data_IF_438740871813
#
_entry.id   IF_438740871813
#
_cell.length_a   1.000
_cell.length_b   1.000
_cell.length_c   1.000
_cell.angle_alpha   90.00
_cell.angle_beta   90.00
_cell.angle_gamma   90.00
#
_symmetry.space_group_name_H-M   'P 1'
#
loop_
_entity.id
_entity.type
_entity.pdbx_description
1 polymer ?
#
# COMPACT_ATOMS: atom_id res chain seq x y z
N UNK A 1 11.06 0.20 14.96
CA UNK A 1 10.16 -0.95 14.47
C UNK A 1 9.06 -0.63 13.23
N UNK A 2 8.55 -1.62 12.43
CA UNK A 2 7.31 -0.99 11.51
C UNK A 2 6.36 -0.72 12.26
N UNK A 3 5.38 -0.19 12.03
CA UNK A 3 3.99 0.48 12.31
C UNK A 3 2.97 1.18 11.48
N UNK A 4 3.29 1.49 9.94
CA UNK A 4 2.75 1.23 8.72
C UNK A 4 3.27 0.93 7.63
N UNK A 5 2.07 0.45 7.19
CA UNK A 5 2.75 -0.47 6.04
C UNK A 5 1.62 0.13 4.57
N UNK A 6 2.12 0.94 3.98
CA UNK A 6 1.37 1.62 3.07
C UNK A 6 1.38 1.00 1.50
N UNK A 7 0.27 0.63 0.66
CA UNK A 7 0.34 -0.16 -0.04
C UNK A 7 -0.43 0.23 -1.64
N UNK A 8 0.15 0.03 -2.40
CA UNK A 8 -0.97 0.02 -4.46
C UNK A 8 -1.86 -0.79 -4.46
N UNK A 9 -2.71 0.22 -4.73
CA UNK A 9 -4.01 -0.96 -5.11
C UNK A 9 -3.63 -1.84 -6.71
N UNK A 10 -3.71 -1.50 -7.67
CA UNK A 10 -3.55 -2.02 -8.67
C UNK A 10 -1.79 -3.00 -9.00
N UNK A 11 -2.39 -4.42 -9.15
CA UNK A 11 -1.16 -5.10 -9.39
C UNK A 11 -0.68 -5.85 -7.66
N UNK A 12 -0.97 -4.91 -6.49
CA UNK A 12 -0.66 -5.45 -5.48
C UNK A 12 -2.18 -5.69 -4.61
N UNK A 13 -2.75 -4.51 -4.00
CA UNK A 13 -4.45 -4.95 -3.53
C UNK A 13 -4.93 -5.58 -4.10
N UNK A 14 -5.39 -5.21 -5.31
CA UNK A 14 -6.06 -5.79 -6.91
C UNK A 14 -5.03 -6.38 -7.46
N UNK A 15 -5.63 -7.85 -7.92
CA UNK A 15 -4.79 -8.47 -8.99
C UNK A 15 -6.11 -8.61 -10.19
N UNK A 16 -5.74 -8.99 -11.26
CA UNK A 16 -6.39 -8.94 -12.71
C UNK A 16 -6.56 -10.14 -13.10
N UNK A 17 -7.78 -11.31 -13.46
CA UNK A 17 -7.86 -12.23 -14.44
C UNK A 17 -8.73 -12.16 -15.29
N UNK A 18 -7.58 -11.68 -16.80
CA UNK A 18 -8.80 -11.87 -17.71
C UNK A 18 -9.46 -10.40 -17.73
N UNK A 19 -9.15 -9.28 -17.32
CA UNK A 19 -9.70 -7.90 -17.57
C UNK A 19 -10.87 -8.09 -16.07
N UNK A 20 -10.91 -8.94 -15.34
CA UNK A 20 -11.49 -8.85 -14.27
C UNK A 20 -10.81 -8.36 -12.89
N UNK A 21 -10.71 -7.71 -12.21
CA UNK A 21 -10.40 -7.17 -11.13
C UNK A 21 -10.71 -7.81 -9.89
N UNK A 22 -9.85 -8.57 -9.24
CA UNK A 22 -10.52 -8.73 -7.78
C UNK A 22 -9.39 -8.49 -6.49
N UNK A 23 -9.94 -8.58 -5.38
CA UNK A 23 -8.86 -8.40 -4.58
C UNK A 23 -7.73 -9.50 -4.15
N UNK A 24 -6.90 -9.29 -3.54
CA UNK A 24 -5.69 -10.23 -3.83
C UNK A 24 -5.78 -11.19 -2.32
N UNK A 25 -6.30 -12.40 -2.30
CA UNK A 25 -6.89 -13.03 -0.74
C UNK A 25 -5.74 -13.12 0.02
N UNK A 26 -4.69 -13.74 -0.12
CA UNK A 26 -3.68 -13.62 0.91
C UNK A 26 -2.97 -12.49 1.39
N UNK A 27 -3.15 -11.36 0.67
CA UNK A 27 -3.13 -10.29 1.10
C UNK A 27 -4.05 -9.54 1.66
N UNK A 28 -5.00 -10.03 1.67
CA UNK A 28 -5.90 -9.06 2.35
C UNK A 28 -6.33 -9.99 3.77
N UNK A 29 -5.96 -11.45 4.07
CA UNK A 29 -5.99 -12.11 5.06
C UNK A 29 -5.35 -11.41 6.00
N UNK A 30 -3.22 -11.35 5.39
CA UNK A 30 -2.77 -10.74 5.74
C UNK A 30 -3.19 -9.55 6.71
N UNK A 31 -4.04 -8.72 5.83
CA UNK A 31 -3.96 -7.24 6.43
C UNK A 31 -5.21 -7.37 8.02
N UNK A 32 -6.11 -8.07 7.49
CA UNK A 32 -6.88 -8.31 8.57
C UNK A 32 -6.59 -9.07 9.67
N UNK A 33 -6.16 -9.84 9.76
CA UNK A 33 -4.72 -10.46 10.73
C UNK A 33 -4.19 -9.70 11.70
N UNK A 34 -3.84 -8.17 10.66
CA UNK A 34 -2.75 -7.67 11.44
C UNK A 34 -3.10 -6.11 11.99
N UNK A 35 -4.47 -5.87 11.41
CA UNK A 35 -5.16 -4.99 11.95
C UNK A 35 -4.90 -3.41 13.26
N UNK A 36 -4.56 -4.71 14.67
CA UNK A 36 -4.26 -4.38 15.43
C UNK A 36 -2.68 -4.23 15.90
N UNK A 37 -1.70 -3.99 14.88
CA UNK A 37 -0.35 -4.28 14.80
C UNK A 37 -0.09 -3.11 13.74
N UNK A 38 -0.65 -3.33 13.06
CA UNK A 38 -0.31 -1.99 11.77
C UNK A 38 -1.30 -1.19 11.52
N UNK A 39 -0.71 0.30 11.19
CA UNK A 39 -2.05 0.96 10.34
C UNK A 39 -1.69 0.81 8.98
N UNK A 40 -2.57 0.55 8.25
CA UNK A 40 -2.96 0.24 6.71
C UNK A 40 -3.42 1.42 5.90
N UNK A 41 -2.29 1.84 5.40
CA UNK A 41 -3.07 3.39 4.00
C UNK A 41 -2.69 2.77 2.59
N UNK A 42 -3.62 3.71 1.80
CA UNK A 42 -3.72 2.72 0.34
C UNK A 42 -3.40 4.01 -0.66
N UNK A 43 -2.09 4.32 -1.44
CA UNK A 43 -1.55 5.16 -2.53
C UNK A 43 -1.44 4.23 -3.96
N UNK A 44 -2.57 5.15 -4.64
CA UNK A 44 -2.40 4.47 -5.90
C UNK A 44 -3.00 5.56 -6.66
N UNK A 45 -2.07 5.38 -7.91
CA UNK A 45 -2.07 6.00 -9.48
C UNK A 45 -3.48 5.47 -10.41
N UNK A 46 -4.85 6.36 -10.01
CA UNK A 46 -5.94 5.57 -10.70
C UNK A 46 -6.79 6.81 -10.96
N UNK A 47 -7.53 6.69 -11.98
CA UNK A 47 -8.86 7.64 -12.53
C UNK A 47 -10.07 7.13 -11.68
N UNK A 48 -9.78 6.01 -10.86
CA UNK A 48 -11.19 5.14 -10.88
C UNK A 48 -11.44 5.73 -9.18
N UNK A 49 -12.69 5.95 -9.20
CA UNK A 49 -13.17 6.23 -7.24
C UNK A 49 -12.37 4.69 -6.49
N UNK A 50 -11.02 4.84 -6.34
CA UNK A 50 -10.83 3.79 -5.32
C UNK A 50 -11.45 3.61 -3.77
N UNK A 51 -12.31 5.00 -3.26
CA UNK A 51 -12.67 4.81 -2.02
C UNK A 51 -13.88 3.97 -2.35
N UNK A 52 -14.37 4.52 -3.64
CA UNK A 52 -16.01 3.59 -3.55
C UNK A 52 -15.65 2.10 -3.93
N UNK A 53 -14.82 1.87 -4.84
CA UNK A 53 -14.31 0.34 -5.13
C UNK A 53 -14.03 -0.42 -3.87
N UNK A 54 -13.38 0.05 -2.88
CA UNK A 54 -12.98 -0.50 -1.50
C UNK A 54 -14.36 -0.64 -0.67
N UNK A 55 -15.44 0.27 -0.75
CA UNK A 55 -16.34 0.39 -0.13
C UNK A 55 -17.18 -1.31 -0.44
N UNK A 56 -17.32 -0.78 -1.71
CA UNK A 56 -18.30 -2.49 -2.75
C UNK A 56 -17.68 -3.45 -2.17
N UNK A 57 -16.40 -3.29 -2.43
CA UNK A 57 -15.71 -4.63 -1.50
C UNK A 57 -15.69 -5.22 -0.30
N UNK A 58 -16.35 -3.93 0.33
CA UNK A 58 -16.56 -4.00 2.13
C UNK A 58 -15.03 -4.53 2.92
N UNK A 59 -14.11 -4.01 2.31
CA UNK A 59 -12.57 -3.43 2.87
C UNK A 59 -12.12 -2.06 3.18
N UNK A 60 -13.13 -1.22 2.52
CA UNK A 60 -12.62 0.39 2.77
C UNK A 60 -12.14 0.65 4.33
N UNK A 61 -12.87 -0.14 5.59
CA UNK A 61 -12.32 0.25 7.17
C UNK A 61 -11.28 -0.25 7.41
N UNK A 62 -10.51 -1.21 6.17
CA UNK A 62 -8.78 -1.98 6.77
C UNK A 62 -8.22 -0.88 6.97
N UNK A 63 -8.14 0.47 5.94
CA UNK A 63 -7.25 1.05 5.61
C UNK A 63 -7.37 2.64 6.36
N UNK A 64 -7.13 3.79 6.81
CA UNK A 64 -6.74 5.00 7.83
C UNK A 64 -7.03 5.90 6.47
N UNK A 65 -6.47 5.61 5.33
CA UNK A 65 -6.40 6.60 4.27
C UNK A 65 -6.13 5.81 3.36
N UNK A 66 -6.93 6.47 1.98
CA UNK A 66 -6.84 6.26 0.67
C UNK A 66 -6.13 7.86 -0.23
N UNK A 67 -5.13 7.55 -1.04
CA UNK A 67 -4.82 8.63 -1.47
C UNK A 67 -4.37 8.49 -2.80
N UNK A 68 -5.89 9.10 -3.43
CA UNK A 68 -5.12 8.88 -5.04
C UNK A 68 -4.56 9.85 -5.96
N UNK A 69 -4.36 9.86 -6.82
CA UNK A 69 -3.45 11.06 -7.49
C UNK A 69 -4.75 11.85 -8.41
N UNK A 70 -6.06 11.44 -8.92
CA UNK A 70 -6.83 11.79 -9.56
C UNK A 70 -7.52 13.18 -8.85
N UNK A 71 -6.95 13.83 -7.36
CA UNK A 71 -7.87 15.13 -7.13
C UNK A 71 -6.28 16.51 -6.44
N UNK A 72 -5.04 15.91 -6.62
CA UNK A 72 -3.84 16.76 -6.15
C UNK A 72 -3.02 16.60 -7.56
N UNK A 73 -2.81 16.35 -8.37
CA UNK A 73 -1.74 16.58 -9.12
C UNK A 73 -0.40 15.68 -8.61
N UNK A 74 -0.46 15.50 -7.48
CA UNK A 74 0.22 14.47 -6.83
C UNK A 74 0.32 13.16 -7.56
N UNK A 75 1.23 12.35 -8.13
CA UNK A 75 1.45 10.85 -8.41
C UNK A 75 2.79 10.88 -7.67
N UNK A 76 2.60 8.81 -7.79
CA UNK A 76 3.98 8.23 -7.04
C UNK A 76 5.36 8.58 -7.03
N UNK A 77 5.38 9.30 -8.66
CA UNK A 77 6.81 9.68 -8.77
C UNK A 77 7.07 11.07 -8.04
N UNK A 78 5.99 11.33 -7.49
CA UNK A 78 6.08 12.93 -6.51
C UNK A 78 6.35 12.58 -5.12
N UNK A 79 7.74 12.55 -4.23
CA UNK A 79 7.74 11.89 -2.92
C UNK A 79 7.09 13.18 -2.04
N UNK A 80 6.04 13.71 -2.91
CA UNK A 80 5.01 14.72 -1.74
C UNK A 80 4.30 13.70 -1.33
N UNK A 81 3.42 13.04 -2.06
CA UNK A 81 2.34 12.29 -2.10
C UNK A 81 2.57 11.23 -0.50
N UNK A 82 3.97 10.59 -0.50
CA UNK A 82 3.97 9.66 0.87
C UNK A 82 4.75 10.66 2.03
N UNK A 83 4.94 11.99 1.81
CA UNK A 83 5.16 12.74 3.01
C UNK A 83 3.85 12.65 3.62
N UNK A 84 2.81 13.32 2.70
CA UNK A 84 1.21 13.54 2.96
C UNK A 84 0.51 12.17 3.26
N UNK A 85 0.92 10.98 3.08
CA UNK A 85 0.66 9.73 3.71
C UNK A 85 1.40 9.60 5.16
N UNK A 86 2.48 10.04 5.40
CA UNK A 86 3.08 9.90 6.52
C UNK A 86 2.37 10.56 7.55
N UNK A 87 1.85 12.28 7.19
CA UNK A 87 1.68 13.21 8.18
C UNK A 87 0.09 12.76 8.24
N UNK A 88 -0.60 12.12 7.39
CA UNK A 88 -2.03 12.10 7.98
C UNK A 88 -1.98 11.06 8.46
N UNK A 89 -1.59 9.59 8.58
CA UNK A 89 -0.93 9.07 9.42
C UNK A 89 -0.55 9.14 10.54
N UNK A 90 0.22 10.37 11.15
CA UNK A 90 1.00 10.42 12.14
C UNK A 90 2.30 9.70 12.37
N UNK A 91 3.10 9.20 11.28
CA UNK A 91 3.69 8.13 11.24
C UNK A 91 5.25 8.92 10.76
N UNK A 92 6.57 8.34 11.00
CA UNK A 92 7.62 8.35 10.46
C UNK A 92 8.02 7.37 9.65
N UNK A 93 9.15 7.96 8.21
CA UNK A 93 9.62 7.24 7.45
C UNK A 93 10.11 5.84 7.62
N UNK A 94 11.02 6.03 8.77
CA UNK A 94 11.29 5.22 9.48
C UNK A 94 10.89 4.00 9.46
N UNK A 95 9.72 4.33 10.07
CA UNK A 95 8.79 3.10 10.79
C UNK A 95 7.44 2.40 9.69
N UNK A 96 7.81 2.96 8.54
CA UNK A 96 6.68 3.09 7.50
C UNK A 96 7.15 2.28 6.36
N UNK A 97 6.64 1.30 5.67
CA UNK A 97 6.79 0.29 4.57
C UNK A 97 5.34 0.61 3.38
N UNK A 98 6.67 0.84 2.17
CA UNK A 98 5.41 0.62 0.90
C UNK A 98 5.96 -0.29 0.01
N UNK A 99 4.50 -0.61 -0.24
CA UNK A 99 4.48 -2.32 -1.20
C UNK A 99 3.92 -1.16 -2.85
N UNK A 100 4.61 -1.64 -3.73
CA UNK A 100 4.31 -1.60 -4.45
C UNK A 100 4.15 -2.30 -6.26
N UNK A 101 4.27 -2.52 -6.87
CA UNK A 101 4.74 -3.45 -8.17
C UNK A 101 5.18 -2.91 -9.14
N UNK A 102 5.67 -1.31 -8.98
CA UNK A 102 6.29 -0.97 -10.10
C UNK A 102 7.58 -0.48 -9.57
N UNK A 103 8.44 -0.65 -10.07
CA UNK A 103 9.97 0.01 -9.52
C UNK A 103 9.95 1.04 -9.19
N UNK A 104 9.73 2.40 -9.96
CA UNK A 104 10.16 3.94 -10.13
C UNK A 104 9.30 4.03 -9.33
N UNK A 105 8.36 3.81 -8.25
CA UNK A 105 7.41 3.99 -7.47
C UNK A 105 8.22 3.92 -6.05
N UNK A 106 8.59 2.43 -5.75
CA UNK A 106 9.94 1.47 -4.93
C UNK A 106 10.42 2.74 -4.64
N UNK A 107 11.47 3.11 -5.87
CA UNK A 107 12.61 4.00 -5.74
C UNK A 107 12.63 5.16 -5.36
N UNK A 108 11.33 5.69 -5.41
CA UNK A 108 10.91 6.90 -5.29
C UNK A 108 10.08 7.04 -3.87
N UNK A 109 9.96 6.35 -3.47
CA UNK A 109 9.37 6.06 -1.86
C UNK A 109 10.93 5.89 -1.07
N UNK A 110 11.64 4.69 -1.47
CA UNK A 110 12.51 4.95 -0.84
C UNK A 110 13.90 6.15 -0.68
N UNK A 111 13.72 6.67 -1.84
CA UNK A 111 14.30 7.68 -1.85
C UNK A 111 13.72 9.32 -0.67
N UNK A 112 12.41 9.05 -0.32
CA UNK A 112 12.03 9.66 0.62
C UNK A 112 11.93 8.85 2.14
N UNK A 113 13.07 8.11 2.37
CA UNK A 113 13.58 7.52 3.42
C UNK A 113 12.26 6.41 3.85
N UNK A 114 11.17 5.83 2.73
CA UNK A 114 10.95 5.18 3.39
C UNK A 114 11.08 3.36 3.06
N UNK A 115 11.37 2.57 3.49
CA UNK A 115 11.45 0.93 3.62
C UNK A 115 10.48 0.76 2.48
N UNK A 116 10.40 0.20 0.88
CA UNK A 116 10.15 -0.28 0.24
C UNK A 116 10.67 -1.49 -0.21
N UNK A 117 9.20 -2.32 -0.78
CA UNK A 117 9.37 -3.68 -1.25
C UNK A 117 8.51 -3.86 -2.49
N UNK A 118 9.54 -3.86 -3.69
CA UNK A 118 8.66 -4.48 -5.13
C UNK A 118 8.14 -5.88 -4.89
N UNK A 119 6.69 -5.38 -5.38
CA UNK A 119 5.74 -6.59 -5.32
C UNK A 119 5.70 -7.46 -6.24
N UNK A 120 5.62 -8.84 -6.48
CA UNK A 120 5.51 -10.02 -7.46
C UNK A 120 5.43 -10.44 -7.08
N UNK A 121 5.02 -11.74 -6.32
CA UNK A 121 4.29 -12.21 -5.92
C UNK A 121 4.12 -12.08 -3.65
N UNK A 122 2.97 -12.95 -3.53
CA UNK A 122 2.64 -12.73 -1.80
C UNK A 122 3.76 -13.79 -1.25
N UNK A 123 3.98 -14.88 -2.09
CA UNK A 123 5.18 -15.63 -0.97
C UNK A 123 6.61 -14.43 -1.20
N UNK A 124 6.85 -14.13 -2.47
CA UNK A 124 8.22 -13.06 -2.39
C UNK A 124 7.88 -11.75 -1.04
N UNK A 125 6.75 -11.29 -1.04
CA UNK A 125 6.53 -10.12 0.45
C UNK A 125 6.19 -10.64 1.43
N UNK A 126 5.94 -11.88 1.98
CA UNK A 126 5.50 -12.66 2.51
C UNK A 126 7.19 -13.35 3.40
N UNK A 127 8.22 -13.32 2.29
CA UNK A 127 9.48 -13.60 2.85
C UNK A 127 10.51 -12.46 3.20
N UNK A 128 9.53 -11.09 2.18
CA UNK A 128 10.56 -9.85 2.97
C UNK A 128 10.28 -9.55 4.21
N UNK A 129 8.21 -9.56 4.46
CA UNK A 129 8.05 -9.31 5.48
C UNK A 129 8.93 -10.09 6.90
N UNK A 130 9.07 -11.19 6.64
CA UNK A 130 9.69 -12.09 7.61
C UNK A 130 11.07 -11.48 8.11
N UNK A 131 11.72 -11.22 7.58
CA UNK A 131 12.97 -10.83 7.37
C UNK A 131 13.20 -9.24 7.97
N UNK A 132 11.67 -8.62 8.23
CA UNK A 132 12.26 -7.34 8.61
C UNK A 132 11.33 -7.79 10.24
N UNK A 133 10.97 -8.57 10.51
CA UNK A 133 10.38 -9.26 12.07
C UNK A 133 9.10 -8.95 11.70
N UNK A 134 7.92 -9.25 10.65
CA UNK A 134 6.75 -8.80 10.68
C UNK A 134 6.28 -10.33 10.52
N UNK A 135 5.32 -10.78 10.95
CA UNK A 135 4.47 -12.30 11.39
C UNK A 135 2.75 -11.62 10.03
N UNK A 136 3.51 -13.40 9.04
CA UNK A 136 2.48 -13.13 7.92
C UNK A 136 2.09 -14.21 7.99
#
# INVERSE_FOLDING_TARGET
MIKTILLDAGGVLYLNNGGKGYVNPPLLRFIQKNQDRYIFGVISMTQYDLENILAQDNIRQLFDIVLTTGKENLDKTNPEIYQLALKQLHSSAEEAIFIDNYEEYVQVAEKAGIKSILYTTFEKLESRLRALGINV
#
